data_IF_480852254264
#
_entry.id   IF_480852254264
#
_cell.length_a   1.000
_cell.length_b   1.000
_cell.length_c   1.000
_cell.angle_alpha   90.00
_cell.angle_beta   90.00
_cell.angle_gamma   90.00
#
_symmetry.space_group_name_H-M   'P 1'
#
loop_
_entity.id
_entity.type
_entity.pdbx_description
1 polymer ?
#
# COMPACT_ATOMS: atom_id res chain seq x y z
N UNK A 1 9.75 71.01 -2.88
CA UNK A 1 9.91 69.84 -3.71
C UNK A 1 11.16 69.41 -3.72
N UNK A 2 11.21 68.24 -3.04
CA UNK A 2 12.86 67.92 -2.75
C UNK A 2 12.62 66.23 -3.29
N UNK A 3 13.04 66.06 -4.08
CA UNK A 3 13.04 64.63 -5.15
C UNK A 3 14.19 63.74 -4.03
N UNK A 4 13.56 63.25 -3.87
CA UNK A 4 14.42 62.14 -2.41
C UNK A 4 14.69 60.87 -3.40
N UNK A 5 15.13 60.55 -4.70
CA UNK A 5 16.09 59.98 -5.55
C UNK A 5 16.58 58.98 -4.22
N UNK A 6 16.02 58.41 -3.16
CA UNK A 6 17.10 57.56 -2.83
C UNK A 6 17.43 55.92 -3.87
N UNK A 7 18.33 55.65 -4.69
CA UNK A 7 18.41 54.83 -5.37
C UNK A 7 18.54 53.59 -4.64
N UNK A 8 17.83 52.80 -5.03
CA UNK A 8 17.86 51.82 -3.96
C UNK A 8 19.19 50.29 -4.35
N UNK A 9 19.99 50.22 -3.32
CA UNK A 9 21.13 49.55 -3.96
C UNK A 9 20.50 48.21 -4.24
N UNK A 10 21.21 47.57 -5.27
CA UNK A 10 20.90 46.23 -5.93
C UNK A 10 21.79 45.70 -4.72
N UNK A 11 20.69 44.71 -3.85
CA UNK A 11 20.73 43.53 -3.33
C UNK A 11 21.04 42.50 -3.50
N UNK A 12 22.03 41.62 -3.91
CA UNK A 12 22.49 40.53 -4.23
C UNK A 12 21.48 39.32 -3.66
N UNK A 13 21.37 38.13 -4.55
CA UNK A 13 20.40 37.09 -3.51
C UNK A 13 21.03 36.77 -2.36
N UNK A 14 22.29 37.05 -2.24
CA UNK A 14 22.64 36.33 -0.86
C UNK A 14 22.24 38.01 0.52
N UNK A 15 21.83 38.81 -0.06
CA UNK A 15 21.47 40.11 0.85
C UNK A 15 19.68 40.48 0.92
N UNK A 16 19.31 39.63 0.02
CA UNK A 16 17.60 39.84 -0.07
C UNK A 16 16.63 38.27 0.03
N UNK A 17 16.39 38.18 1.10
CA UNK A 17 15.38 36.65 1.31
C UNK A 17 14.52 37.06 0.45
N UNK A 18 13.87 37.81 -0.48
CA UNK A 18 12.30 37.92 -0.92
C UNK A 18 12.79 36.98 -2.59
N UNK A 19 14.65 37.28 -2.67
CA UNK A 19 15.17 36.71 -3.99
C UNK A 19 15.31 35.54 -4.46
N UNK A 20 15.34 34.66 -2.96
CA UNK A 20 15.36 33.78 -2.72
C UNK A 20 14.28 32.15 -3.43
N UNK A 21 14.96 31.74 -4.48
CA UNK A 21 13.66 31.10 -5.18
C UNK A 21 13.79 29.98 -4.18
N UNK A 22 12.27 29.63 -4.17
CA UNK A 22 11.91 28.78 -2.93
C UNK A 22 10.62 28.13 -3.54
N UNK A 23 10.61 28.10 -4.48
CA UNK A 23 9.46 27.11 -5.23
C UNK A 23 9.48 25.87 -5.57
N UNK A 24 9.90 25.16 -5.31
CA UNK A 24 10.64 23.73 -5.11
C UNK A 24 9.97 22.98 -4.35
N UNK A 25 9.45 21.77 -4.63
CA UNK A 25 9.51 20.55 -4.26
C UNK A 25 9.77 20.67 -2.55
N UNK A 26 9.99 20.73 -1.40
CA UNK A 26 10.26 20.75 -0.05
C UNK A 26 10.99 19.30 0.14
N UNK A 27 12.36 19.43 0.81
CA UNK A 27 12.97 17.89 1.40
C UNK A 27 11.98 16.95 1.77
N UNK A 28 11.17 17.38 2.55
CA UNK A 28 10.18 16.17 3.22
C UNK A 28 9.07 15.71 1.90
N UNK A 29 8.96 16.47 0.71
CA UNK A 29 8.58 15.92 -0.08
C UNK A 29 8.99 14.91 -1.18
N UNK A 30 10.36 15.13 -0.79
CA UNK A 30 11.27 14.18 -1.91
C UNK A 30 11.28 13.13 -0.89
N UNK A 31 11.08 12.85 0.57
CA UNK A 31 11.35 11.86 1.58
C UNK A 31 10.17 11.31 1.08
N UNK A 32 9.10 11.68 1.16
CA UNK A 32 7.90 11.11 0.98
C UNK A 32 7.86 10.39 -0.83
N UNK A 33 7.67 10.61 -1.74
CA UNK A 33 8.14 10.43 -2.99
C UNK A 33 8.51 9.23 -3.01
N UNK A 34 10.08 8.94 -2.06
CA UNK A 34 10.82 7.63 -1.87
C UNK A 34 10.19 6.28 -1.21
N UNK A 35 9.69 7.22 -0.02
CA UNK A 35 9.19 5.97 0.75
C UNK A 35 7.75 5.52 0.18
N UNK A 36 7.11 6.36 -0.42
CA UNK A 36 5.80 5.73 -1.85
C UNK A 36 5.87 4.62 -2.97
N UNK A 37 7.24 4.95 -3.62
CA UNK A 37 8.17 3.98 -4.23
C UNK A 37 8.68 2.85 -4.04
N UNK A 38 9.20 3.12 -2.21
CA UNK A 38 9.68 1.72 -1.89
C UNK A 38 8.39 1.09 -0.98
N UNK A 39 7.21 1.64 -1.06
CA UNK A 39 5.81 0.79 -0.32
C UNK A 39 5.75 -0.29 -1.66
N UNK A 40 5.76 0.58 -2.87
CA UNK A 40 5.37 -0.06 -3.90
C UNK A 40 6.43 -1.67 -3.91
N UNK A 41 7.71 -1.22 -4.12
CA UNK A 41 8.12 -2.41 -4.47
C UNK A 41 8.63 -3.65 -3.22
N UNK A 42 7.78 -3.38 -1.80
CA UNK A 42 7.47 -4.33 -0.91
C UNK A 42 6.33 -5.16 -1.45
N UNK A 43 5.07 -4.10 -2.06
CA UNK A 43 4.38 -5.05 -1.99
C UNK A 43 4.62 -6.02 -3.74
N UNK A 44 5.77 -5.43 -4.79
CA UNK A 44 6.20 -6.63 -5.85
C UNK A 44 7.01 -7.65 -5.13
N UNK A 45 7.78 -7.44 -3.82
CA UNK A 45 7.77 -8.57 -2.93
C UNK A 45 9.71 -9.00 -3.18
N UNK A 46 10.32 -9.56 -2.16
CA UNK A 46 11.68 -9.44 -2.23
C UNK A 46 12.03 -9.64 -0.68
N UNK A 47 13.50 -9.45 -0.78
CA UNK A 47 14.14 -9.19 0.56
C UNK A 47 14.19 -7.89 0.65
N UNK A 48 14.53 -7.66 1.59
CA UNK A 48 14.86 -6.02 2.57
C UNK A 48 15.81 -5.21 2.24
N UNK A 49 16.66 -6.31 1.60
CA UNK A 49 18.04 -5.50 0.95
C UNK A 49 18.11 -4.94 -0.58
N UNK A 50 17.41 -5.71 -1.08
CA UNK A 50 17.16 -5.99 -3.08
C UNK A 50 15.81 -4.62 -3.08
N UNK A 51 15.03 -4.67 -2.15
CA UNK A 51 14.49 -3.49 -2.53
C UNK A 51 15.19 -2.16 -1.64
N UNK A 52 15.53 -1.76 -0.69
CA UNK A 52 16.62 -0.87 0.00
C UNK A 52 17.11 -0.64 -1.29
N UNK A 53 18.38 -1.43 -2.45
CA UNK A 53 18.81 -1.64 -3.47
C UNK A 53 18.27 -0.74 -4.27
N UNK A 54 17.15 -1.26 -4.78
CA UNK A 54 16.32 -0.78 -5.82
C UNK A 54 15.89 0.89 -5.74
N UNK A 55 15.63 1.33 -4.43
CA UNK A 55 15.42 2.50 -3.91
C UNK A 55 16.53 3.30 -3.98
N UNK A 56 18.11 2.87 -3.71
CA UNK A 56 18.96 3.56 -3.52
C UNK A 56 19.87 3.68 -4.86
N UNK A 57 19.53 3.12 -5.59
CA UNK A 57 19.92 3.14 -7.06
C UNK A 57 19.02 3.78 -8.05
N UNK A 58 17.74 4.26 -7.62
CA UNK A 58 16.38 5.04 -8.36
C UNK A 58 16.79 6.69 -7.75
N UNK A 59 16.90 6.75 -6.54
CA UNK A 59 17.08 8.02 -6.40
C UNK A 59 18.42 8.83 -5.85
N UNK A 60 19.48 7.97 -6.08
CA UNK A 60 20.61 8.25 -5.86
C UNK A 60 20.84 8.31 -4.42
N UNK A 61 20.50 7.86 -3.12
CA UNK A 61 20.40 8.20 -2.15
C UNK A 61 21.41 7.05 -1.37
N UNK A 62 22.28 7.06 -0.45
CA UNK A 62 22.76 6.08 0.66
C UNK A 62 22.02 5.02 1.01
N UNK A 63 22.54 4.05 0.96
CA UNK A 63 21.45 2.88 1.62
C UNK A 63 21.35 2.54 2.89
N UNK A 64 21.73 3.72 3.60
CA UNK A 64 21.35 3.87 5.10
C UNK A 64 19.71 4.70 4.90
N UNK A 65 19.89 5.47 4.06
CA UNK A 65 18.29 6.42 3.98
C UNK A 65 17.47 5.63 3.21
N UNK A 66 18.15 4.99 1.91
CA UNK A 66 17.00 3.54 1.81
C UNK A 66 16.48 3.15 2.61
N UNK A 67 17.31 2.35 3.76
CA UNK A 67 16.59 1.66 4.65
C UNK A 67 15.43 2.48 5.84
N UNK A 68 15.82 3.37 5.57
CA UNK A 68 14.84 4.81 6.57
C UNK A 68 13.77 5.13 5.99
N UNK A 69 13.71 4.87 4.52
CA UNK A 69 12.91 5.21 3.74
C UNK A 69 11.96 3.62 3.93
N UNK A 70 12.80 2.44 3.97
CA UNK A 70 11.61 1.47 3.82
C UNK A 70 10.72 0.80 5.16
N UNK A 71 11.90 1.60 6.19
CA UNK A 71 10.80 1.79 7.75
C UNK A 71 9.31 2.49 7.51
N UNK A 72 9.51 3.62 6.89
CA UNK A 72 8.20 4.38 6.87
C UNK A 72 7.32 3.86 5.69
N UNK A 73 7.54 3.07 5.02
CA UNK A 73 7.03 2.67 3.83
C UNK A 73 6.08 1.07 4.68
N UNK A 74 6.85 0.11 5.46
CA UNK A 74 6.40 -0.25 6.63
C UNK A 74 5.35 0.37 7.19
N UNK A 75 5.65 1.24 7.98
CA UNK A 75 4.52 2.19 9.31
C UNK A 75 3.49 2.20 8.13
N UNK A 76 3.28 2.97 6.63
CA UNK A 76 2.17 2.92 5.95
C UNK A 76 1.44 1.40 5.65
N UNK A 77 2.10 0.72 5.35
CA UNK A 77 1.33 -0.32 5.14
C UNK A 77 1.14 -1.23 6.74
N UNK A 78 1.45 -0.92 7.39
CA UNK A 78 0.75 -1.55 8.96
C UNK A 78 -0.61 -0.30 9.28
N UNK A 79 -0.44 0.91 8.89
CA UNK A 79 -1.37 1.95 8.78
C UNK A 79 -2.68 1.11 8.61
N UNK A 80 -2.36 0.66 7.04
CA UNK A 80 -3.34 0.66 5.74
C UNK A 80 -3.93 -1.03 6.51
N UNK A 81 -2.92 -2.12 6.79
CA UNK A 81 -3.12 -3.28 7.45
C UNK A 81 -4.06 -3.34 8.90
N UNK A 82 -3.73 -1.92 9.58
CA UNK A 82 -4.77 -1.73 10.55
C UNK A 82 -6.46 -1.46 10.55
N UNK A 83 -6.65 -1.60 9.01
CA UNK A 83 -7.98 -0.70 8.55
C UNK A 83 -8.92 -2.32 9.37
N UNK A 84 -10.34 -1.86 9.23
CA UNK A 84 -11.64 -2.56 9.53
C UNK A 84 -11.44 -4.30 9.06
N UNK A 85 -12.18 -5.15 9.36
CA UNK A 85 -12.13 -6.31 8.93
C UNK A 85 -12.97 -6.38 7.44
N UNK A 86 -13.61 -4.91 7.53
CA UNK A 86 -14.55 -4.73 6.00
C UNK A 86 -13.55 -4.22 5.20
N UNK A 87 -12.80 -3.62 5.36
CA UNK A 87 -11.83 -2.65 4.36
C UNK A 87 -10.66 -3.49 4.02
N UNK A 88 -10.39 -4.85 4.75
CA UNK A 88 -9.45 -6.08 4.62
C UNK A 88 -9.86 -6.73 3.12
N UNK A 89 -11.30 -7.25 3.47
CA UNK A 89 -12.36 -7.53 3.05
C UNK A 89 -12.34 -7.39 1.16
N UNK A 90 -13.11 -6.04 1.27
CA UNK A 90 -13.45 -5.27 -0.22
C UNK A 90 -11.57 -5.39 -0.97
N UNK A 91 -10.51 -4.77 -0.34
CA UNK A 91 -9.51 -4.73 -0.59
C UNK A 91 -8.66 -5.93 -1.45
N UNK A 92 -8.73 -7.54 -0.66
CA UNK A 92 -8.50 -8.21 -1.12
C UNK A 92 -9.42 -8.63 -2.27
N UNK A 93 -11.13 -8.74 -1.88
CA UNK A 93 -12.15 -8.98 -3.89
C UNK A 93 -11.31 -8.14 -4.54
N UNK A 94 -10.76 -6.50 -4.61
CA UNK A 94 -10.15 -6.25 -6.13
C UNK A 94 -9.10 -7.18 -6.12
N UNK A 95 -8.22 -7.29 -5.09
CA UNK A 95 -6.90 -8.10 -5.50
C UNK A 95 -6.80 -9.78 -6.58
N UNK A 96 -8.26 -9.62 -6.26
CA UNK A 96 -8.65 -11.09 -6.65
C UNK A 96 -9.04 -10.94 -8.00
N UNK A 97 -9.71 -9.71 -7.97
CA UNK A 97 -9.95 -9.47 -9.56
C UNK A 97 -9.01 -9.09 -10.65
N UNK A 98 -7.90 -8.01 -9.79
CA UNK A 98 -7.00 -8.04 -10.94
C UNK A 98 -6.11 -8.92 -11.15
N UNK A 99 -5.93 -10.01 -10.15
CA UNK A 99 -5.32 -11.27 -10.38
C UNK A 99 -5.73 -12.30 -11.29
N UNK A 100 -7.33 -12.27 -11.21
CA UNK A 100 -8.24 -12.66 -12.40
C UNK A 100 -7.90 -12.64 -13.83
N UNK A 101 -7.75 -10.92 -13.98
CA UNK A 101 -8.03 -10.20 -15.14
C UNK A 101 -6.67 -11.12 -15.56
N UNK A 102 -4.94 -10.71 -14.59
CA UNK A 102 -3.71 -10.87 -14.87
C UNK A 102 -3.18 -12.42 -15.67
N UNK A 103 -4.06 -13.24 -15.21
CA UNK A 103 -4.04 -14.91 -15.17
C UNK A 103 -4.74 -15.41 -16.73
N UNK A 104 -5.95 -14.11 -17.21
CA UNK A 104 -6.86 -14.32 -17.95
C UNK A 104 -5.88 -14.02 -19.40
N UNK A 105 -5.16 -12.83 -19.49
CA UNK A 105 -4.65 -12.28 -20.46
C UNK A 105 -3.05 -13.43 -20.51
N UNK A 106 -2.55 -14.25 -19.39
CA UNK A 106 -1.61 -15.43 -19.70
C UNK A 106 -2.10 -16.69 -20.26
N UNK A 107 -3.74 -16.49 -20.51
CA UNK A 107 -3.94 -18.02 -20.41
C UNK A 107 -4.25 -19.21 -19.25
N UNK A 108 -4.02 -18.88 -18.13
CA UNK A 108 -4.05 -19.82 -16.37
C UNK A 108 -5.28 -19.35 -16.57
N UNK A 109 -5.96 -20.37 -17.20
CA UNK A 109 -7.71 -20.61 -17.41
C UNK A 109 -7.99 -21.38 -15.49
N UNK A 110 -7.68 -22.42 -15.78
CA UNK A 110 -7.68 -22.86 -14.35
C UNK A 110 -7.56 -22.29 -13.03
N UNK A 111 -6.52 -21.35 -12.89
CA UNK A 111 -6.47 -20.56 -11.68
C UNK A 111 -7.53 -19.14 -11.65
N UNK A 112 -7.64 -19.18 -12.93
CA UNK A 112 -8.94 -17.66 -13.31
C UNK A 112 -10.22 -18.40 -12.40
N UNK A 113 -10.38 -20.02 -12.85
CA UNK A 113 -11.92 -20.91 -12.27
C UNK A 113 -11.46 -20.72 -10.86
N UNK A 114 -10.43 -21.20 -10.26
CA UNK A 114 -10.34 -21.10 -9.15
C UNK A 114 -10.78 -19.67 -7.93
N UNK A 115 -10.55 -19.17 -8.76
CA UNK A 115 -10.16 -16.97 -8.10
C UNK A 115 -11.92 -16.92 -7.69
N UNK A 116 -12.17 -17.05 -9.46
CA UNK A 116 -13.58 -16.51 -9.56
C UNK A 116 -14.58 -17.56 -8.35
N UNK A 117 -14.30 -18.67 -8.24
CA UNK A 117 -14.91 -20.08 -7.80
C UNK A 117 -14.95 -19.42 -6.39
N UNK A 118 -14.03 -18.84 -5.80
CA UNK A 118 -13.46 -18.20 -4.13
C UNK A 118 -14.49 -16.53 -4.11
N UNK A 119 -14.77 -16.14 -5.48
CA UNK A 119 -15.22 -15.35 -5.08
C UNK A 119 -16.59 -15.24 -4.85
N UNK A 120 -17.68 -16.58 -5.57
CA UNK A 120 -18.77 -16.89 -5.44
C UNK A 120 -19.30 -17.42 -4.09
N UNK A 121 -17.94 -17.69 -3.27
CA UNK A 121 -18.00 -18.48 -2.19
C UNK A 121 -18.27 -17.48 -0.87
N UNK A 122 -17.30 -16.00 -1.46
CA UNK A 122 -17.67 -15.33 -0.39
C UNK A 122 -18.66 -14.13 -0.53
N UNK A 123 -19.57 -13.98 -1.97
CA UNK A 123 -21.21 -13.83 -2.31
C UNK A 123 -22.07 -14.14 -1.64
N UNK A 124 -21.43 -15.44 -1.40
CA UNK A 124 -22.82 -16.62 -0.98
C UNK A 124 -23.44 -17.32 -2.15
N UNK A 125 -23.09 -16.84 -3.51
CA UNK A 125 -23.23 -17.71 -4.80
C UNK A 125 -23.14 -18.71 -4.74
N UNK A 126 -21.97 -19.30 -4.24
CA UNK A 126 -21.45 -20.60 -3.91
C UNK A 126 -21.40 -20.92 -2.77
N UNK A 127 -22.74 -20.86 -1.38
CA UNK A 127 -22.50 -21.52 -0.63
C UNK A 127 -23.05 -22.59 -0.94
N UNK A 128 -22.12 -23.57 -0.02
CA UNK A 128 -22.79 -25.50 0.08
C UNK A 128 -23.77 -24.89 0.93
N UNK A 129 -25.54 -25.48 0.36
CA UNK A 129 -26.32 -25.53 1.03
C UNK A 129 -25.68 -26.10 2.34
N UNK A 130 -26.07 -25.15 3.22
CA UNK A 130 -26.07 -25.93 4.62
C UNK A 130 -27.02 -26.89 4.90
N UNK A 131 -27.03 -27.94 4.62
CA UNK A 131 -27.51 -28.81 4.92
C UNK A 131 -27.07 -28.48 6.46
N UNK A 132 -27.82 -28.17 7.73
CA UNK A 132 -27.88 -27.98 8.84
C UNK A 132 -28.45 -29.10 9.32
N UNK A 133 -27.34 -30.39 9.38
CA UNK A 133 -27.33 -31.70 10.10
C UNK A 133 -27.50 -30.82 11.54
N UNK A 134 -28.88 -31.16 11.48
CA UNK A 134 -29.71 -31.35 13.03
C UNK A 134 -28.95 -32.91 13.22
N UNK A 135 -28.28 -33.13 13.63
CA UNK A 135 -27.92 -34.48 14.06
C UNK A 135 -28.86 -34.42 15.54
N UNK A 136 -29.67 -34.95 15.82
CA UNK A 136 -30.56 -35.25 16.88
C UNK A 136 -29.77 -35.77 18.20
N UNK A 137 -29.67 -35.12 18.96
CA UNK A 137 -28.38 -35.86 19.81
C UNK A 137 -29.58 -36.94 20.90
N UNK A 138 -29.16 -38.42 20.61
CA UNK A 138 -30.08 -39.21 21.19
C UNK A 138 -29.11 -39.82 22.48
N UNK A 139 -30.11 -38.95 23.41
CA UNK A 139 -29.48 -39.62 24.99
C UNK A 139 -30.53 -41.18 25.12
N UNK A 140 -29.51 -41.76 25.54
CA UNK A 140 -30.43 -43.01 26.12
C UNK A 140 -29.80 -43.29 27.61
N UNK A 141 -31.33 -42.96 28.32
CA UNK A 141 -31.24 -43.20 29.82
C UNK A 141 -31.22 -44.67 30.01
N UNK A 142 -30.27 -45.67 30.42
CA UNK A 142 -30.84 -47.16 30.86
C UNK A 142 -31.37 -46.82 32.51
N UNK A 143 -32.40 -46.76 32.88
CA UNK A 143 -32.87 -47.33 34.27
C UNK A 143 -32.89 -49.04 34.58
N UNK A 144 -31.94 -49.08 35.70
CA UNK A 144 -32.12 -50.75 36.10
C UNK A 144 -33.16 -51.23 36.86
N UNK A 145 -33.45 -52.14 36.74
CA UNK A 145 -35.28 -53.11 37.42
C UNK A 145 -34.76 -52.93 38.24
#
# INVERSE_FOLDING_TARGET
MADNNTEEKKTSVADDESKRWRKGRGAAHKVEERAQVCYGYILEGGTRHQIAEKVSSRFNVSMRTAHDDYKRAMELLRTEQTGTREELLNQLQALRLATVQKALKRGHFQTVATLLGDMGRVIGEAAPETVSLQVPELSIKIEDK
#
